data_IF_008591621833
#
_entry.id   IF_008591621833
#
_cell.length_a   1.000
_cell.length_b   1.000
_cell.length_c   1.000
_cell.angle_alpha   90.00
_cell.angle_beta   90.00
_cell.angle_gamma   90.00
#
_symmetry.space_group_name_H-M   'P 1'
#
loop_
_entity.id
_entity.type
_entity.pdbx_description
1 polymer ?
#
# COMPACT_ATOMS: atom_id res chain seq x y z
N UNK A 1 1.31 19.90 9.03
CA UNK A 1 1.77 19.89 7.71
C UNK A 1 0.61 20.88 7.18
N UNK A 2 0.71 21.25 5.82
CA UNK A 2 0.29 21.36 4.58
C UNK A 2 0.11 20.88 3.17
N UNK A 3 -0.81 20.32 3.38
CA UNK A 3 -1.17 19.73 1.42
C UNK A 3 -2.28 20.43 0.75
N UNK A 4 -1.70 20.25 -0.58
CA UNK A 4 -2.37 21.09 -1.37
C UNK A 4 -2.45 20.10 -2.97
N UNK A 5 -4.18 19.89 -3.26
CA UNK A 5 -3.97 18.21 -4.08
C UNK A 5 -4.51 19.49 -5.35
N UNK A 6 -3.96 19.18 -6.58
CA UNK A 6 -3.96 19.25 -8.07
C UNK A 6 -4.91 18.47 -8.77
N UNK A 7 -6.09 18.43 -9.44
CA UNK A 7 -6.35 17.35 -10.80
C UNK A 7 -5.57 18.28 -11.83
N UNK A 8 -4.96 17.11 -12.21
CA UNK A 8 -4.61 16.83 -13.50
C UNK A 8 -5.07 16.52 -14.93
N UNK A 9 -4.95 15.42 -15.28
CA UNK A 9 -5.47 15.32 -16.51
C UNK A 9 -6.44 13.97 -16.10
N UNK A 10 -8.15 13.81 -16.65
CA UNK A 10 -8.99 12.73 -16.07
C UNK A 10 -8.48 12.12 -14.85
N UNK A 11 -8.34 11.47 -14.33
CA UNK A 11 -8.39 10.42 -13.40
C UNK A 11 -6.79 10.72 -12.47
N UNK A 12 -5.98 11.14 -12.81
CA UNK A 12 -4.60 11.45 -12.24
C UNK A 12 -4.89 13.09 -11.32
N UNK A 13 -4.27 12.54 -10.02
CA UNK A 13 -4.19 13.89 -8.68
C UNK A 13 -2.80 13.64 -8.66
N UNK A 14 -2.55 15.09 -8.30
CA UNK A 14 -0.95 15.26 -7.83
C UNK A 14 -1.49 16.33 -6.47
N UNK A 15 -0.81 15.04 -5.65
CA UNK A 15 -0.77 16.11 -3.96
C UNK A 15 0.68 16.34 -3.79
N UNK A 16 0.57 17.59 -3.28
CA UNK A 16 1.78 17.99 -2.45
C UNK A 16 1.58 18.25 -1.35
N UNK A 17 2.88 17.50 -0.49
CA UNK A 17 2.63 17.62 1.07
C UNK A 17 3.92 18.60 1.44
N UNK A 18 3.86 19.15 2.31
CA UNK A 18 5.05 19.90 3.07
C UNK A 18 5.11 19.45 4.53
N UNK A 19 6.16 19.15 4.74
CA UNK A 19 6.40 18.18 6.05
C UNK A 19 7.59 19.64 7.04
N UNK A 20 6.72 19.75 8.49
CA UNK A 20 7.84 20.89 8.82
C UNK A 20 8.87 20.23 9.47
N UNK A 21 10.10 21.06 9.66
CA UNK A 21 11.18 20.58 9.64
C UNK A 21 11.82 20.49 11.15
N UNK A 22 11.12 20.33 12.41
CA UNK A 22 10.69 19.63 13.16
C UNK A 22 10.91 18.74 13.45
N UNK A 23 9.39 17.76 12.86
CA UNK A 23 9.20 16.24 12.66
C UNK A 23 10.69 15.59 11.58
N UNK A 24 10.97 16.38 10.76
CA UNK A 24 12.61 16.01 10.33
C UNK A 24 13.63 15.63 11.58
N UNK A 25 13.71 16.66 12.21
CA UNK A 25 15.16 16.96 13.07
C UNK A 25 14.89 15.74 14.29
N UNK A 26 13.28 15.76 14.80
CA UNK A 26 13.30 14.55 15.76
C UNK A 26 13.76 13.20 15.20
N UNK A 27 13.10 12.68 14.09
CA UNK A 27 13.20 11.29 13.38
C UNK A 27 14.51 10.76 13.31
N UNK A 28 15.56 12.60 12.57
CA UNK A 28 16.85 12.54 12.32
C UNK A 28 17.64 11.70 13.25
N UNK A 29 17.28 12.99 14.65
CA UNK A 29 17.98 12.51 16.13
C UNK A 29 17.75 11.41 16.86
N UNK A 30 16.87 10.99 16.70
CA UNK A 30 16.34 9.59 17.13
C UNK A 30 17.07 8.42 16.00
N UNK A 31 17.28 8.26 14.61
CA UNK A 31 17.58 7.48 13.72
C UNK A 31 19.40 7.75 14.27
N UNK A 32 20.08 9.01 14.64
CA UNK A 32 21.37 9.25 14.86
C UNK A 32 21.79 8.27 15.82
N UNK A 33 21.15 8.23 17.11
CA UNK A 33 21.23 7.71 18.04
C UNK A 33 21.17 6.38 18.28
N UNK A 34 20.27 5.60 17.71
CA UNK A 34 19.86 4.26 17.46
C UNK A 34 21.35 3.87 16.58
N UNK A 35 22.16 4.58 15.64
CA UNK A 35 23.14 4.19 14.66
C UNK A 35 24.45 4.83 15.89
N UNK A 36 24.44 5.37 16.52
CA UNK A 36 25.50 5.29 17.50
C UNK A 36 25.97 4.15 18.58
N UNK A 37 24.76 3.69 18.98
CA UNK A 37 24.64 2.14 20.01
C UNK A 37 25.31 1.39 19.46
N UNK A 38 25.43 1.36 17.77
CA UNK A 38 25.03 -0.08 17.28
C UNK A 38 26.60 -0.21 16.02
N UNK A 39 26.68 1.50 15.75
CA UNK A 39 27.74 1.55 14.79
C UNK A 39 29.67 0.95 15.06
N UNK A 40 30.15 0.23 14.62
CA UNK A 40 31.39 -0.43 14.59
C UNK A 40 31.94 0.79 13.90
N UNK A 41 33.01 1.37 14.25
CA UNK A 41 33.87 2.10 13.58
C UNK A 41 35.29 2.19 13.89
N UNK A 42 36.22 2.07 12.94
CA UNK A 42 37.50 1.64 13.30
C UNK A 42 37.95 2.71 13.80
N UNK A 43 38.87 2.44 15.15
CA UNK A 43 39.58 3.73 15.94
C UNK A 43 38.45 4.38 17.08
N UNK A 44 37.22 3.70 16.74
CA UNK A 44 36.61 4.21 18.43
C UNK A 44 35.50 3.08 18.89
N UNK A 45 35.74 3.01 20.11
CA UNK A 45 35.00 2.30 21.05
C UNK A 45 33.36 2.36 20.69
N UNK A 46 32.45 0.94 20.55
CA UNK A 46 30.67 0.97 20.17
C UNK A 46 30.31 1.81 21.39
N UNK A 47 29.21 2.64 20.77
CA UNK A 47 29.06 4.03 21.82
C UNK A 47 29.28 5.32 22.33
N UNK A 48 30.37 5.38 21.60
CA UNK A 48 31.34 6.70 21.51
C UNK A 48 31.87 7.24 20.67
N UNK A 49 31.51 7.32 19.18
CA UNK A 49 31.52 7.61 18.28
C UNK A 49 30.91 9.36 18.11
N UNK A 50 31.74 10.37 18.14
CA UNK A 50 31.65 11.78 17.61
C UNK A 50 30.28 11.73 16.48
N UNK A 51 29.02 12.82 16.77
CA UNK A 51 28.08 12.52 16.37
C UNK A 51 28.66 13.25 14.87
N UNK A 52 29.99 14.24 14.66
CA UNK A 52 30.52 14.96 13.33
C UNK A 52 30.72 13.58 12.56
N UNK A 53 31.39 12.41 12.84
CA UNK A 53 31.66 11.48 12.31
C UNK A 53 30.79 10.53 11.77
N UNK A 54 29.88 10.67 12.52
CA UNK A 54 28.51 9.66 11.99
C UNK A 54 27.99 10.41 10.99
N UNK A 55 27.86 11.70 11.26
CA UNK A 55 26.85 12.31 10.11
C UNK A 55 27.87 12.35 9.08
N UNK A 56 28.88 12.40 8.86
CA UNK A 56 29.98 12.58 7.63
C UNK A 56 29.57 11.17 6.83
N UNK A 57 29.89 10.00 7.78
CA UNK A 57 29.71 8.37 7.29
C UNK A 57 28.65 7.94 6.87
N UNK A 58 27.00 8.54 7.70
CA UNK A 58 26.04 8.25 7.53
C UNK A 58 24.65 8.88 7.28
N UNK A 59 25.61 10.34 7.08
CA UNK A 59 24.10 11.39 7.02
C UNK A 59 23.41 11.30 6.03
N UNK A 60 24.00 11.01 4.80
CA UNK A 60 23.20 10.57 3.75
C UNK A 60 22.19 9.63 4.07
N UNK A 61 22.65 8.50 4.06
CA UNK A 61 22.41 6.87 4.64
C UNK A 61 20.71 7.71 5.51
N UNK A 62 21.28 8.23 6.19
CA UNK A 62 20.24 8.60 7.63
C UNK A 62 19.18 9.41 6.66
N UNK A 63 19.12 10.10 6.18
CA UNK A 63 18.38 11.51 5.86
C UNK A 63 17.46 10.59 4.43
N UNK A 64 17.90 9.69 3.77
CA UNK A 64 17.21 8.88 3.27
C UNK A 64 16.47 7.90 3.01
N UNK A 65 16.47 7.55 4.96
CA UNK A 65 15.86 6.61 5.38
C UNK A 65 14.77 7.39 6.34
N UNK A 66 14.96 8.87 6.42
CA UNK A 66 14.44 9.51 7.36
C UNK A 66 12.94 10.15 6.00
N UNK A 67 13.43 10.47 5.05
CA UNK A 67 12.40 10.91 4.29
C UNK A 67 12.01 10.22 3.67
N UNK A 68 11.99 8.79 3.63
CA UNK A 68 11.12 7.44 3.13
C UNK A 68 10.23 7.56 4.12
N UNK A 69 10.40 7.11 5.61
CA UNK A 69 9.51 7.05 6.54
C UNK A 69 8.80 8.49 6.96
N UNK A 70 9.35 9.65 6.68
CA UNK A 70 8.16 10.93 7.02
C UNK A 70 7.10 10.59 5.91
N UNK A 71 7.89 10.41 4.28
CA UNK A 71 6.43 10.06 3.31
C UNK A 71 5.73 8.89 3.70
N UNK A 72 6.60 7.79 3.49
CA UNK A 72 5.36 6.80 4.20
C UNK A 72 4.29 6.92 5.34
N UNK A 73 4.40 7.91 6.23
CA UNK A 73 3.44 7.89 7.48
C UNK A 73 3.20 9.38 7.26
N UNK A 74 2.94 10.25 6.43
CA UNK A 74 2.60 11.36 5.78
C UNK A 74 1.12 11.19 4.74
N UNK A 75 1.91 10.54 3.71
CA UNK A 75 0.89 10.09 2.35
C UNK A 75 -0.16 9.60 2.81
N UNK A 76 -0.66 8.22 3.65
CA UNK A 76 -1.41 8.03 4.32
C UNK A 76 -2.72 8.61 4.75
N UNK A 77 -1.77 9.31 5.98
CA UNK A 77 -2.54 10.24 6.53
C UNK A 77 -3.35 11.56 5.91
N UNK A 78 -2.64 12.13 4.84
CA UNK A 78 -3.26 13.02 3.75
C UNK A 78 -3.78 12.12 2.82
N UNK A 79 -4.53 11.30 2.71
CA UNK A 79 -5.25 10.98 1.65
C UNK A 79 -6.69 10.25 2.82
N UNK A 80 -6.16 10.14 4.26
CA UNK A 80 -7.48 10.07 4.80
C UNK A 80 -8.20 11.42 5.13
N UNK A 81 -7.75 12.44 5.04
CA UNK A 81 -7.80 13.66 5.87
C UNK A 81 -8.72 14.38 4.48
N UNK A 82 -7.96 13.75 3.33
CA UNK A 82 -8.97 14.35 2.00
C UNK A 82 -10.05 13.28 1.47
N UNK A 83 -10.36 12.35 2.01
CA UNK A 83 -11.45 11.14 1.59
C UNK A 83 -11.02 10.47 0.36
N UNK A 84 -9.80 10.42 -0.07
CA UNK A 84 -9.24 9.60 -1.46
C UNK A 84 -8.54 8.61 -1.41
N UNK A 85 -9.22 7.55 -2.27
CA UNK A 85 -9.32 5.99 -2.49
C UNK A 85 -8.04 6.45 -3.91
N UNK A 86 -6.74 5.95 -3.78
CA UNK A 86 -5.74 6.00 -4.58
C UNK A 86 -5.93 4.62 -5.69
N UNK A 87 -6.31 4.89 -6.43
CA UNK A 87 -6.45 3.30 -7.43
C UNK A 87 -5.43 2.99 -7.93
N UNK A 88 -4.04 3.53 -8.10
CA UNK A 88 -2.71 3.00 -7.88
C UNK A 88 -1.64 3.54 -6.99
N UNK A 89 -0.37 2.59 -6.86
CA UNK A 89 0.55 3.29 -6.13
C UNK A 89 1.20 4.88 -6.68
N UNK A 90 1.45 5.60 -5.74
CA UNK A 90 1.87 6.74 -6.25
C UNK A 90 3.13 6.99 -6.76
N UNK A 91 3.65 7.66 -7.70
CA UNK A 91 4.72 8.24 -8.13
C UNK A 91 5.43 9.15 -7.50
N UNK A 92 6.14 8.85 -6.55
CA UNK A 92 6.42 10.25 -5.40
C UNK A 92 7.87 10.48 -6.04
N UNK A 93 7.68 11.94 -6.30
CA UNK A 93 9.03 13.13 -6.39
C UNK A 93 9.46 13.85 -5.25
N UNK A 94 10.67 14.23 -5.05
CA UNK A 94 10.83 14.92 -4.16
C UNK A 94 11.15 16.56 -4.69
N UNK A 95 10.37 17.57 -4.25
CA UNK A 95 10.36 19.16 -4.77
C UNK A 95 11.87 19.63 -3.54
N UNK A 96 12.03 20.08 -2.23
CA UNK A 96 12.85 20.24 -1.68
C UNK A 96 13.25 19.28 -0.45
N UNK A 97 14.88 19.10 -0.69
CA UNK A 97 15.77 18.34 0.16
C UNK A 97 16.64 18.77 1.64
N UNK A 98 16.42 20.35 1.04
CA UNK A 98 16.82 21.16 2.08
C UNK A 98 16.61 20.86 3.34
N UNK A 99 17.40 20.59 4.48
CA UNK A 99 17.30 20.56 5.82
C UNK A 99 17.27 21.85 6.80
N UNK A 100 16.91 22.71 5.50
CA UNK A 100 16.72 24.39 6.61
C UNK A 100 15.38 24.30 5.50
N UNK A 101 14.45 23.90 5.27
CA UNK A 101 13.34 24.10 4.62
C UNK A 101 12.05 23.23 4.76
N UNK A 102 10.97 23.51 5.03
CA UNK A 102 10.22 22.14 5.16
C UNK A 102 10.06 21.46 3.26
N UNK A 103 10.28 20.33 4.26
CA UNK A 103 10.36 19.35 2.71
C UNK A 103 9.12 19.31 2.17
N UNK A 104 8.90 19.64 1.43
CA UNK A 104 7.99 19.15 0.13
C UNK A 104 8.42 17.96 -0.81
N UNK A 105 7.20 17.28 -1.17
CA UNK A 105 7.41 16.45 -2.12
C UNK A 105 6.05 16.42 -2.75
N UNK A 106 5.82 15.52 -3.68
CA UNK A 106 4.98 15.18 -4.69
C UNK A 106 4.60 14.26 -4.73
N UNK A 107 2.90 13.71 -4.94
CA UNK A 107 2.57 12.41 -5.17
C UNK A 107 1.42 12.06 -6.58
N UNK A 108 2.21 11.89 -7.36
CA UNK A 108 0.87 11.42 -8.86
C UNK A 108 0.37 10.10 -8.40
N UNK A 109 -0.64 9.70 -8.86
CA UNK A 109 -1.53 8.87 -8.14
C UNK A 109 -2.95 9.27 -8.91
N UNK A 110 -3.40 7.22 -9.43
CA UNK A 110 -5.06 7.90 -9.97
C UNK A 110 -5.93 7.72 -9.03
N UNK A 111 -7.69 8.19 -9.18
CA UNK A 111 -8.24 7.68 -8.54
C UNK A 111 -9.18 7.18 -9.32
N UNK A 112 -10.13 6.16 -8.53
CA UNK A 112 -11.71 5.76 -8.95
C UNK A 112 -12.27 6.85 -9.28
N UNK A 113 -13.28 6.88 -10.50
CA UNK A 113 -14.09 7.84 -11.45
C UNK A 113 -15.58 7.71 -10.14
N UNK A 114 -16.17 8.64 -10.32
CA UNK A 114 -17.09 8.98 -9.62
C UNK A 114 -18.37 7.80 -10.63
N UNK A 115 -19.14 6.86 -10.43
CA UNK A 115 -20.08 6.33 -11.29
C UNK A 115 -21.27 6.33 -11.02
N UNK A 116 -22.08 7.36 -11.36
CA UNK A 116 -23.48 7.45 -11.44
C UNK A 116 -24.51 6.79 -12.52
N UNK A 117 -24.42 5.13 -12.18
CA UNK A 117 -25.12 4.75 -13.18
C UNK A 117 -26.75 5.35 -13.50
N UNK A 118 -27.19 5.47 -14.85
CA UNK A 118 -28.59 5.70 -15.14
C UNK A 118 -29.12 4.52 -15.06
N UNK A 119 -29.72 3.86 -14.25
CA UNK A 119 -30.91 2.95 -14.48
C UNK A 119 -32.24 3.41 -15.14
N UNK A 120 -31.91 2.07 -16.30
CA UNK A 120 -33.61 2.83 -17.01
C UNK A 120 -34.48 2.03 -16.26
N UNK A 121 -35.99 2.63 -15.89
CA UNK A 121 -36.62 2.02 -15.89
C UNK A 121 -36.88 1.21 -16.60
N UNK A 122 -37.03 1.03 -17.84
CA UNK A 122 -38.10 0.06 -18.25
C UNK A 122 -37.31 -0.89 -19.12
N UNK A 123 -36.01 -1.34 -18.30
CA UNK A 123 -35.51 -2.92 -18.52
C UNK A 123 -35.97 -3.52 -17.28
N UNK A 124 -37.12 -4.19 -17.87
CA UNK A 124 -37.27 -5.59 -16.98
C UNK A 124 -35.76 -7.08 -17.19
N UNK A 125 -35.85 -7.66 -16.11
CA UNK A 125 -34.66 -8.75 -16.63
C UNK A 125 -35.58 -9.79 -15.56
N UNK A 126 -35.44 -10.79 -16.87
CA UNK A 126 -36.24 -11.98 -16.24
C UNK A 126 -34.76 -12.67 -15.02
N UNK A 127 -35.61 -13.08 -13.98
CA UNK A 127 -34.62 -13.71 -12.76
C UNK A 127 -34.82 -15.42 -13.24
N UNK A 128 -33.48 -15.92 -13.29
CA UNK A 128 -33.90 -17.74 -13.84
C UNK A 128 -34.40 -18.12 -12.40
N UNK A 129 -35.23 -18.67 -12.57
CA UNK A 129 -35.73 -19.29 -11.02
C UNK A 129 -34.93 -20.74 -11.22
N UNK A 130 -34.31 -21.08 -10.06
CA UNK A 130 -33.69 -22.72 -10.32
C UNK A 130 -34.53 -23.08 -9.72
N UNK A 131 -35.46 -24.53 -9.94
CA UNK A 131 -36.19 -25.10 -9.57
C UNK A 131 -35.75 -26.61 -9.32
N UNK A 132 -35.14 -27.13 -8.15
CA UNK A 132 -34.47 -28.75 -8.28
C UNK A 132 -35.85 -29.57 -8.02
N UNK A 133 -35.50 -30.20 -9.38
CA UNK A 133 -36.25 -31.53 -9.05
C UNK A 133 -36.06 -33.34 -8.57
N UNK A 134 -36.85 -34.20 -8.31
CA UNK A 134 -36.20 -35.65 -7.94
C UNK A 134 -35.04 -36.02 -8.57
N UNK A 135 -35.49 -35.58 -9.82
CA UNK A 135 -34.18 -36.28 -10.93
C UNK A 135 -32.73 -35.52 -10.76
N UNK A 136 -33.18 -34.11 -10.77
CA UNK A 136 -31.42 -33.76 -10.37
C UNK A 136 -31.12 -34.22 -8.98
N UNK A 137 -31.94 -34.64 -8.00
CA UNK A 137 -31.74 -35.08 -6.90
C UNK A 137 -31.53 -36.46 -7.00
N UNK A 138 -31.86 -37.78 -7.43
CA UNK A 138 -30.97 -38.83 -8.44
C UNK A 138 -29.67 -38.95 -8.89
N UNK A 139 -29.77 -37.22 -9.69
CA UNK A 139 -28.34 -37.48 -10.43
C UNK A 139 -27.03 -37.07 -10.03
N UNK A 140 -27.30 -36.54 -8.55
CA UNK A 140 -26.57 -35.93 -7.62
C UNK A 140 -25.94 -37.43 -6.95
N UNK A 141 -27.21 -37.96 -6.23
CA UNK A 141 -26.14 -38.80 -5.67
C UNK A 141 -26.01 -40.13 -6.59
N UNK A 142 -26.01 -40.26 -7.36
CA UNK A 142 -25.57 -41.27 -8.60
C UNK A 142 -24.11 -41.05 -9.20
N UNK A 143 -23.91 -39.20 -9.20
CA UNK A 143 -22.58 -38.87 -9.15
C UNK A 143 -21.61 -38.97 -8.17
N UNK A 144 -22.46 -39.02 -6.56
CA UNK A 144 -21.61 -39.20 -5.58
C UNK A 144 -21.21 -40.80 -5.16
N UNK A 145 -22.02 -41.68 -5.52
CA UNK A 145 -21.66 -43.09 -5.61
C UNK A 145 -20.74 -43.69 -6.44
N UNK A 146 -20.81 -42.68 -7.78
CA UNK A 146 -19.92 -43.13 -8.81
C UNK A 146 -18.83 -43.16 -8.39
N UNK A 147 -18.31 -41.66 -7.76
CA UNK A 147 -17.36 -41.47 -7.01
C UNK A 147 -16.65 -42.31 -5.92
N UNK A 148 -17.63 -42.68 -4.96
CA UNK A 148 -17.00 -43.56 -4.08
C UNK A 148 -17.05 -44.75 -4.22
N UNK A 149 -17.37 -45.67 -5.60
CA UNK A 149 -17.68 -47.15 -5.37
C UNK A 149 -16.29 -47.58 -5.48
N UNK A 150 -15.81 -48.74 -4.62
CA UNK A 150 -15.06 -49.56 -4.75
C UNK A 150 -15.31 -50.94 -5.89
N UNK A 151 -14.40 -50.66 -6.77
CA UNK A 151 -13.95 -51.69 -7.99
C UNK A 151 -13.19 -53.28 -7.23
N UNK A 152 -14.19 -54.10 -6.95
CA UNK A 152 -13.43 -55.79 -6.42
C UNK A 152 -13.76 -56.42 -7.82
N UNK A 153 -12.19 -57.19 -7.92
CA UNK A 153 -12.26 -58.05 -9.29
C UNK A 153 -13.23 -59.01 -9.23
N UNK A 154 -13.72 -59.40 -10.00
CA UNK A 154 -14.86 -60.49 -10.00
C UNK A 154 -14.42 -61.57 -10.70
N UNK A 155 -14.34 -62.56 -10.32
CA UNK A 155 -13.92 -64.16 -10.73
C UNK A 155 -15.20 -64.38 -11.75
N UNK A 156 -15.96 -63.83 -12.25
CA UNK A 156 -16.86 -64.62 -13.15
C UNK A 156 -16.34 -64.43 -15.24
N UNK A 157 -16.86 -64.77 -15.63
CA UNK A 157 -16.64 -65.49 -17.54
C UNK A 157 -17.98 -64.11 -17.43
N UNK A 158 -18.45 -62.69 -18.44
CA UNK A 158 -18.75 -61.82 -18.87
C UNK A 158 -20.35 -62.43 -19.26
#
# INVERSE_FOLDING_TARGET
>A
MSSKIKKLKDLERKLTVSVPVEDYDKKYGSKLSKIKSTAKLDGFRKGNVPDDVLRQRYGDSIHYEVLNELIQESYPKELQEQDIKPASSPAISIESEEPTKPISYSAIFEVFPEIKPKISRWKSFEKSEITLDDSDLELAINDILERYCVWNKVDREA
#
